data_IF_135011541602
#
_entry.id   IF_135011541602
#
_cell.length_a   1.000
_cell.length_b   1.000
_cell.length_c   1.000
_cell.angle_alpha   90.00
_cell.angle_beta   90.00
_cell.angle_gamma   90.00
#
_symmetry.space_group_name_H-M   'P 1'
#
loop_
_entity.id
_entity.type
_entity.pdbx_description
1 polymer ?
#
# COMPACT_ATOMS: atom_id res chain seq x y z
N UNK A 1 1.23 30.20 9.31
CA UNK A 1 1.23 28.72 9.75
C UNK A 1 1.47 27.18 9.37
N UNK A 2 -0.40 27.08 9.31
CA UNK A 2 -0.28 25.65 8.45
C UNK A 2 0.30 25.69 7.36
N UNK A 3 -0.03 26.07 6.45
CA UNK A 3 0.66 26.23 5.57
C UNK A 3 2.25 25.85 5.37
N UNK A 4 2.87 25.99 6.25
CA UNK A 4 4.64 25.71 6.92
C UNK A 4 4.29 24.10 6.30
N UNK A 5 3.43 23.71 7.46
CA UNK A 5 3.61 22.16 7.21
C UNK A 5 2.92 21.74 5.95
N UNK A 6 1.92 21.82 5.70
CA UNK A 6 1.28 21.49 4.26
C UNK A 6 1.69 21.66 3.26
N UNK A 7 2.70 22.95 2.72
CA UNK A 7 3.36 23.22 1.57
C UNK A 7 4.52 22.00 1.53
N UNK A 8 5.25 22.35 2.44
CA UNK A 8 6.76 21.37 3.00
C UNK A 8 6.44 20.16 2.54
N UNK A 9 5.25 19.69 2.97
CA UNK A 9 4.80 17.94 3.40
C UNK A 9 4.52 17.58 1.58
N UNK A 10 3.85 18.78 0.93
CA UNK A 10 3.16 18.16 -0.05
C UNK A 10 4.38 18.47 -1.39
N UNK A 11 5.51 19.25 -0.98
CA UNK A 11 6.77 19.24 -1.54
C UNK A 11 7.71 17.92 -1.81
N UNK A 12 7.85 17.51 -0.71
CA UNK A 12 8.57 16.87 0.00
C UNK A 12 7.69 15.00 -0.78
N UNK A 13 6.50 15.07 -0.59
CA UNK A 13 5.71 13.85 -0.89
C UNK A 13 5.38 13.77 -2.63
N UNK A 14 5.83 14.71 -3.84
CA UNK A 14 5.70 15.00 -4.49
C UNK A 14 7.18 14.87 -5.48
N UNK A 15 8.27 15.09 -4.77
CA UNK A 15 9.59 15.48 -5.37
C UNK A 15 10.09 13.68 -5.87
N UNK A 16 11.59 14.25 -5.42
CA UNK A 16 12.58 13.26 -6.24
C UNK A 16 12.65 11.66 -5.90
N UNK A 17 12.24 11.48 -4.02
CA UNK A 17 11.80 10.42 -3.64
C UNK A 17 11.24 9.12 -4.46
N UNK A 18 10.67 9.47 -5.12
CA UNK A 18 9.47 8.48 -6.05
C UNK A 18 10.58 8.06 -7.06
N UNK A 19 11.76 8.48 -7.57
CA UNK A 19 12.33 8.42 -8.97
C UNK A 19 14.06 7.48 -8.23
N UNK A 20 14.03 7.76 -7.00
CA UNK A 20 15.21 6.84 -6.06
C UNK A 20 14.85 6.00 -5.61
N UNK A 21 13.14 5.37 -5.11
CA UNK A 21 13.14 4.49 -4.11
C UNK A 21 11.56 3.99 -4.83
N UNK A 22 11.59 4.31 -5.91
CA UNK A 22 10.00 3.71 -7.01
C UNK A 22 8.87 4.35 -6.23
N UNK A 23 7.15 3.96 -6.35
CA UNK A 23 6.35 4.60 -5.69
C UNK A 23 6.22 4.02 -4.74
N UNK A 24 5.29 4.83 -3.56
CA UNK A 24 5.30 5.05 -2.77
C UNK A 24 4.65 3.65 -1.88
N UNK A 25 3.52 2.92 -2.74
CA UNK A 25 3.52 1.34 -2.71
C UNK A 25 4.37 0.60 -3.01
N UNK A 26 5.11 0.77 -3.62
CA UNK A 26 5.82 -0.47 -4.10
C UNK A 26 7.39 -0.38 -2.58
N UNK A 27 7.79 0.75 -2.76
CA UNK A 27 8.73 1.14 -1.21
C UNK A 27 8.16 0.40 -0.23
N UNK A 28 6.71 0.75 0.39
CA UNK A 28 6.29 -0.02 1.44
C UNK A 28 5.56 -1.08 1.11
N UNK A 29 5.80 -1.55 0.16
CA UNK A 29 5.35 -3.07 -0.09
C UNK A 29 6.46 -3.47 0.57
N UNK A 30 7.89 -3.56 -0.03
CA UNK A 30 9.32 -4.04 0.07
C UNK A 30 9.50 -4.34 1.35
N UNK A 31 8.67 -3.45 2.52
CA UNK A 31 9.21 -2.86 4.00
C UNK A 31 8.29 -3.65 4.70
N UNK A 32 6.75 -3.98 3.78
CA UNK A 32 6.18 -4.78 4.57
C UNK A 32 6.26 -6.63 4.42
N UNK A 33 6.67 -6.39 3.34
CA UNK A 33 7.26 -8.09 3.24
C UNK A 33 8.27 -8.29 3.83
N UNK A 34 9.69 -7.61 4.08
CA UNK A 34 10.64 -7.75 4.71
C UNK A 34 10.07 -7.63 6.99
N UNK A 35 8.91 -6.82 7.11
CA UNK A 35 8.82 -6.84 8.26
C UNK A 35 8.20 -8.30 8.09
N UNK A 36 6.75 -8.62 7.60
CA UNK A 36 6.38 -9.68 7.58
C UNK A 36 7.15 -11.10 7.69
N UNK A 37 8.19 -11.12 7.00
CA UNK A 37 9.26 -12.68 7.13
C UNK A 37 10.30 -11.96 8.60
N UNK A 38 10.22 -11.05 9.34
CA UNK A 38 11.23 -10.88 10.94
C UNK A 38 10.07 -11.67 11.22
N UNK A 39 8.84 -11.17 11.73
CA UNK A 39 8.33 -10.99 12.94
C UNK A 39 7.18 -12.31 12.49
N UNK A 40 6.91 -12.94 11.41
CA UNK A 40 5.80 -13.94 11.42
C UNK A 40 4.62 -12.96 11.40
N UNK A 41 4.44 -12.23 10.99
CA UNK A 41 3.29 -11.33 11.47
C UNK A 41 2.71 -10.45 9.87
N UNK A 42 1.56 -10.81 9.55
CA UNK A 42 1.42 -10.01 7.92
C UNK A 42 1.18 -8.84 8.30
N UNK A 43 2.16 -7.68 7.55
CA UNK A 43 1.98 -6.35 7.65
C UNK A 43 1.96 -6.10 5.82
N UNK A 44 0.95 -5.18 5.71
CA UNK A 44 0.68 -4.73 4.90
C UNK A 44 1.24 -3.50 4.35
N UNK A 45 1.91 -2.67 2.77
CA UNK A 45 1.90 -1.42 2.63
C UNK A 45 1.53 -0.19 3.70
N UNK A 46 0.11 -0.11 3.45
CA UNK A 46 -0.46 0.70 4.80
C UNK A 46 -0.46 0.99 5.88
N UNK A 47 0.15 -0.08 6.47
CA UNK A 47 0.20 -0.28 7.79
C UNK A 47 1.20 -0.23 7.92
N UNK A 48 2.50 -0.62 7.50
CA UNK A 48 4.03 0.21 7.28
C UNK A 48 4.03 1.45 6.97
N UNK A 49 3.39 2.57 5.99
CA UNK A 49 3.52 3.85 6.12
C UNK A 49 2.41 4.65 7.73
N UNK A 50 1.59 3.95 7.60
CA UNK A 50 1.18 4.36 9.51
C UNK A 50 1.55 4.32 10.49
N UNK A 51 2.64 3.50 10.60
CA UNK A 51 3.27 2.90 11.86
C UNK A 51 4.84 3.61 11.74
N UNK A 52 5.40 4.08 10.38
CA UNK A 52 6.18 5.62 10.25
C UNK A 52 5.43 6.28 10.79
N UNK A 53 4.02 6.80 11.30
CA UNK A 53 3.81 8.23 11.64
C UNK A 53 4.16 8.07 13.25
N UNK A 54 3.67 6.92 13.54
CA UNK A 54 3.74 6.67 15.12
C UNK A 54 5.44 6.76 15.03
N UNK A 55 6.67 6.24 14.65
CA UNK A 55 7.58 6.77 14.39
C UNK A 55 8.02 8.34 14.83
N UNK A 56 7.32 9.05 14.00
CA UNK A 56 7.50 10.55 13.82
C UNK A 56 6.53 11.16 15.15
N UNK A 57 6.03 10.36 15.57
CA UNK A 57 5.10 11.10 16.78
C UNK A 57 6.07 10.68 18.30
N UNK A 58 7.25 9.53 18.46
CA UNK A 58 8.06 9.33 19.13
C UNK A 58 8.81 10.33 18.86
N UNK A 59 9.24 11.01 18.13
CA UNK A 59 10.35 11.90 18.26
C UNK A 59 9.74 13.39 18.57
N UNK A 60 8.54 13.63 18.13
CA UNK A 60 7.83 14.33 18.51
C UNK A 60 8.05 14.49 19.94
N UNK A 61 7.78 13.54 20.73
CA UNK A 61 7.80 13.68 22.14
C UNK A 61 9.23 13.71 22.85
N UNK A 62 9.85 14.17 21.86
CA UNK A 62 11.08 14.53 22.66
C UNK A 62 11.50 15.87 21.86
N UNK A 63 11.00 16.14 21.17
CA UNK A 63 10.92 17.64 20.81
C UNK A 63 10.04 17.92 19.74
N UNK A 64 9.19 18.34 20.56
CA UNK A 64 7.59 19.09 19.86
C UNK A 64 7.46 20.25 19.14
N UNK A 65 8.68 20.89 19.21
CA UNK A 65 8.58 22.19 18.44
C UNK A 65 10.06 21.66 16.90
N UNK A 66 9.54 20.77 16.57
CA UNK A 66 10.80 20.27 15.44
C UNK A 66 9.64 20.51 14.54
N UNK A 67 9.45 21.49 13.52
CA UNK A 67 8.59 21.28 12.44
C UNK A 67 9.18 20.21 11.53
N UNK A 68 10.21 19.62 11.22
CA UNK A 68 10.28 18.26 10.43
C UNK A 68 9.40 17.26 11.22
N UNK A 69 9.26 16.90 12.10
CA UNK A 69 8.44 16.10 12.62
C UNK A 69 6.72 15.50 12.28
N UNK A 70 6.27 16.90 12.37
CA UNK A 70 4.69 17.48 11.28
C UNK A 70 4.73 16.98 10.23
N UNK A 71 5.78 17.83 9.45
CA UNK A 71 5.68 17.64 7.95
C UNK A 71 5.93 16.22 7.88
N UNK A 72 6.95 15.25 8.04
CA UNK A 72 6.68 13.78 8.12
C UNK A 72 5.07 13.26 8.34
N UNK A 73 4.82 13.79 9.28
CA UNK A 73 3.37 13.11 9.88
C UNK A 73 2.68 13.32 8.40
N UNK A 74 2.55 14.51 8.03
CA UNK A 74 1.79 15.10 7.21
C UNK A 74 1.78 14.33 6.26
N UNK A 75 3.31 13.93 5.26
CA UNK A 75 3.68 13.32 4.65
C UNK A 75 3.40 11.67 4.57
N UNK A 76 3.06 11.05 5.60
CA UNK A 76 3.11 10.11 5.82
C UNK A 76 1.33 9.41 5.73
N UNK A 77 0.92 10.75 6.18
CA UNK A 77 -0.77 10.78 6.05
C UNK A 77 -0.99 10.52 4.60
N UNK A 78 -0.84 11.49 3.66
CA UNK A 78 -0.72 11.49 2.22
C UNK A 78 -0.49 10.36 1.78
N UNK A 79 0.41 9.85 2.02
CA UNK A 79 0.96 8.59 1.22
C UNK A 79 0.01 7.45 1.58
N UNK A 80 -0.07 7.36 2.97
CA UNK A 80 -0.78 5.92 3.21
C UNK A 80 -2.22 6.02 2.95
N UNK A 81 -2.76 7.22 2.00
CA UNK A 81 -3.90 7.44 1.49
C UNK A 81 -3.91 7.03 0.12
N UNK A 82 -3.08 7.46 -0.13
CA UNK A 82 -2.47 7.07 -1.81
C UNK A 82 -2.16 5.56 -1.66
N UNK A 83 -1.56 4.75 -0.73
CA UNK A 83 -1.35 3.27 -0.54
C UNK A 83 -2.35 2.91 -0.71
N UNK A 84 -3.55 3.45 0.15
CA UNK A 84 -4.67 2.80 0.40
C UNK A 84 -6.02 2.16 -1.18
N UNK A 85 -5.72 3.19 -1.50
CA UNK A 85 -5.95 3.56 -2.83
C UNK A 85 -5.44 2.43 -3.77
N UNK A 86 -4.23 2.69 -3.46
CA UNK A 86 -3.65 1.09 -4.38
C UNK A 86 -3.53 -0.19 -4.24
N UNK A 87 -3.93 -0.37 -2.96
CA UNK A 87 -4.28 -1.76 -2.37
C UNK A 87 -5.59 -1.90 -2.29
N UNK A 88 -6.79 -1.16 -2.44
CA UNK A 88 -8.24 -0.75 -3.11
C UNK A 88 -8.13 -1.56 -4.31
N UNK A 89 -7.07 -1.10 -5.43
CA UNK A 89 -7.22 -1.30 -6.86
C UNK A 89 -6.98 -2.71 -6.58
N UNK A 90 -5.55 -3.20 -6.27
CA UNK A 90 -5.48 -4.78 -6.41
C UNK A 90 -6.12 -5.81 -5.62
N UNK A 91 -6.73 -5.49 -4.89
CA UNK A 91 -7.83 -6.31 -4.24
C UNK A 91 -9.08 -6.93 -5.53
N UNK A 92 -9.67 -6.04 -5.89
CA UNK A 92 -10.60 -5.60 -6.91
C UNK A 92 -9.74 -6.27 -7.77
N UNK A 93 -8.69 -6.16 -8.70
CA UNK A 93 -7.93 -6.88 -9.56
C UNK A 93 -7.96 -8.45 -9.22
N UNK A 94 -7.60 -8.56 -8.22
CA UNK A 94 -7.59 -10.35 -7.45
C UNK A 94 -9.06 -10.90 -7.45
N UNK A 95 -9.89 -9.91 -7.35
CA UNK A 95 -11.17 -10.79 -7.30
C UNK A 95 -12.04 -10.74 -9.02
N UNK A 96 -11.27 -9.91 -9.52
CA UNK A 96 -11.95 -10.43 -10.85
C UNK A 96 -11.21 -11.11 -11.25
N UNK A 97 -10.21 -11.79 -11.50
CA UNK A 97 -9.45 -12.77 -12.08
C UNK A 97 -9.46 -14.07 -10.98
N UNK A 98 -9.92 -14.12 -9.93
CA UNK A 98 -10.90 -15.43 -9.06
C UNK A 98 -12.05 -15.69 -10.11
N UNK A 99 -12.98 -14.50 -10.46
CA UNK A 99 -14.10 -14.95 -11.05
C UNK A 99 -13.38 -15.71 -12.10
N UNK A 100 -13.07 -15.03 -12.90
CA UNK A 100 -12.50 -15.14 -14.47
C UNK A 100 -11.87 -16.65 -14.54
N UNK A 101 -11.36 -17.36 -13.93
CA UNK A 101 -10.97 -18.07 -13.21
C UNK A 101 -12.26 -19.62 -13.48
N UNK A 102 -12.85 -18.98 -12.62
CA UNK A 102 -13.61 -20.07 -11.74
C UNK A 102 -14.39 -19.97 -13.25
N UNK A 103 -15.09 -18.83 -13.82
CA UNK A 103 -16.13 -18.91 -15.02
C UNK A 103 -15.39 -20.04 -16.46
N UNK A 104 -14.07 -20.36 -16.40
CA UNK A 104 -12.99 -20.78 -17.49
C UNK A 104 -13.51 -21.94 -16.79
N UNK A 105 -13.30 -22.43 -15.52
CA UNK A 105 -12.91 -23.65 -14.98
C UNK A 105 -14.55 -24.60 -15.40
N UNK A 106 -15.92 -24.13 -15.21
CA UNK A 106 -16.78 -24.06 -15.25
C UNK A 106 -17.50 -24.55 -16.74
N UNK A 107 -16.55 -23.69 -17.60
CA UNK A 107 -16.58 -23.76 -19.15
C UNK A 107 -15.98 -24.71 -19.88
N UNK A 108 -14.90 -25.58 -19.49
CA UNK A 108 -13.93 -26.64 -19.28
C UNK A 108 -14.74 -27.78 -18.75
N UNK A 109 -14.95 -27.88 -17.54
CA UNK A 109 -16.06 -29.28 -17.42
C UNK A 109 -17.31 -28.93 -18.25
N UNK A 110 -17.73 -28.11 -18.71
CA UNK A 110 -18.93 -28.38 -19.54
C UNK A 110 -18.92 -28.95 -21.11
N UNK A 111 -17.41 -28.97 -21.57
CA UNK A 111 -16.83 -29.13 -22.45
C UNK A 111 -16.44 -30.57 -22.40
N UNK A 112 -16.20 -31.47 -21.24
CA UNK A 112 -15.58 -32.24 -21.36
C UNK A 112 -17.01 -33.32 -20.98
N UNK A 113 -17.47 -32.94 -19.97
CA UNK A 113 -19.30 -33.51 -19.94
C UNK A 113 -19.71 -33.44 -21.26
N UNK A 114 -19.77 -32.46 -22.45
CA UNK A 114 -20.27 -32.86 -23.34
C UNK A 114 -19.81 -34.04 -24.49
N UNK A 115 -18.43 -33.76 -24.45
CA UNK A 115 -17.85 -35.06 -24.82
C UNK A 115 -17.55 -36.53 -24.46
N UNK A 116 -18.15 -36.70 -23.11
CA UNK A 116 -18.75 -37.97 -22.61
C UNK A 116 -19.81 -38.34 -22.54
N UNK A 117 -20.65 -37.02 -22.90
CA UNK A 117 -21.97 -37.56 -23.33
C UNK A 117 -22.36 -38.28 -25.21
N UNK A 118 -21.09 -37.74 -25.61
CA UNK A 118 -21.77 -37.84 -27.36
C UNK A 118 -21.13 -39.55 -27.84
N UNK A 119 -20.84 -40.33 -26.76
CA UNK A 119 -20.19 -41.68 -26.68
C UNK A 119 -20.95 -42.40 -25.63
#
# INVERSE_FOLDING_TARGET
MRDAVLDTAKEIVNGARESDYGSPYDNHKRIADIWSAMTGYKFTPSMVSAMMIGVKLARAKENIGLLDNWVDIAGYSAITWEILSEESKTEAHRKVDEISKRFRSAQARKSNEALYEDH
#
